data_IF_368940982588
#
_entry.id   IF_368940982588
#
_cell.length_a   1.000
_cell.length_b   1.000
_cell.length_c   1.000
_cell.angle_alpha   90.00
_cell.angle_beta   90.00
_cell.angle_gamma   90.00
#
_symmetry.space_group_name_H-M   'P 1'
#
loop_
_entity.id
_entity.type
_entity.pdbx_description
1 polymer ?
#
# COMPACT_ATOMS: atom_id res chain seq x y z
N UNK A 1 -8.76 25.32 0.01
CA UNK A 1 -8.61 24.09 0.12
C UNK A 1 -7.63 23.51 0.95
N UNK A 2 -8.31 22.71 2.01
CA UNK A 2 -7.33 21.65 2.73
C UNK A 2 -6.28 21.32 1.54
N UNK A 3 -4.96 20.80 1.86
CA UNK A 3 -3.95 19.88 0.87
C UNK A 3 -4.63 18.82 0.88
N UNK A 4 -4.11 17.66 -0.25
CA UNK A 4 -4.29 16.27 -0.36
C UNK A 4 -3.89 15.63 1.01
N UNK A 5 -2.45 15.95 1.66
CA UNK A 5 -2.07 15.60 2.86
C UNK A 5 -2.92 15.91 3.92
N UNK A 6 -3.83 17.10 4.39
CA UNK A 6 -4.23 16.98 5.29
C UNK A 6 -5.61 16.62 5.09
N UNK A 7 -6.14 16.25 3.95
CA UNK A 7 -7.30 15.44 3.90
C UNK A 7 -7.09 13.99 3.79
N UNK A 8 -5.89 13.59 3.90
CA UNK A 8 -5.52 12.14 3.80
C UNK A 8 -5.14 11.65 5.50
N UNK A 9 -5.20 12.79 6.27
CA UNK A 9 -5.24 13.19 7.77
C UNK A 9 -5.96 12.53 8.29
N UNK A 10 -7.03 13.58 7.61
CA UNK A 10 -8.31 13.62 8.81
C UNK A 10 -8.95 12.43 8.38
N UNK A 11 -8.52 11.54 7.09
CA UNK A 11 -9.58 10.39 7.02
C UNK A 11 -8.54 9.23 8.43
N UNK A 12 -7.42 9.00 8.72
CA UNK A 12 -7.06 8.45 9.86
C UNK A 12 -7.79 8.95 11.02
N UNK A 13 -8.30 10.19 11.77
CA UNK A 13 -9.13 10.92 12.89
C UNK A 13 -10.56 10.19 12.93
N UNK A 14 -11.15 10.27 11.90
CA UNK A 14 -12.49 9.72 11.50
C UNK A 14 -12.59 8.30 12.68
N UNK A 15 -14.12 8.43 13.05
CA UNK A 15 -14.57 7.01 13.61
C UNK A 15 -14.13 6.04 12.31
N UNK A 16 -14.49 4.75 13.03
CA UNK A 16 -14.24 3.50 12.03
C UNK A 16 -13.15 3.37 11.15
N UNK A 17 -13.06 2.24 10.20
CA UNK A 17 -12.33 2.43 9.21
C UNK A 17 -12.58 2.83 8.06
N UNK A 18 -11.59 3.00 7.33
CA UNK A 18 -12.09 2.90 5.76
C UNK A 18 -11.07 2.19 4.68
N UNK A 19 -11.52 1.80 3.28
CA UNK A 19 -10.60 1.16 2.60
C UNK A 19 -9.85 2.13 1.68
N UNK A 20 -8.52 1.59 1.86
CA UNK A 20 -7.81 2.49 0.77
C UNK A 20 -7.15 1.78 -0.21
N UNK A 21 -7.82 1.16 -1.43
CA UNK A 21 -7.58 0.11 -2.44
C UNK A 21 -6.42 0.51 -3.04
N UNK A 22 -5.97 -0.09 -4.05
CA UNK A 22 -4.34 -0.39 -4.48
C UNK A 22 -4.49 -0.02 -6.37
N UNK A 23 -4.34 0.83 -7.08
CA UNK A 23 -4.37 0.87 -8.42
C UNK A 23 -2.81 0.27 -8.81
N UNK A 24 -2.90 0.20 -9.51
CA UNK A 24 -1.38 -0.16 -10.24
C UNK A 24 -1.44 0.79 -11.81
N UNK A 25 -2.57 1.46 -12.33
CA UNK A 25 -1.84 2.35 -13.18
C UNK A 25 -3.18 3.44 -12.85
N UNK A 26 -3.23 4.26 -14.41
CA UNK A 26 -4.44 5.48 -14.76
C UNK A 26 -5.48 5.21 -14.56
N UNK A 27 -5.87 3.94 -15.28
CA UNK A 27 -7.17 3.36 -15.87
C UNK A 27 -7.79 3.43 -14.42
N UNK A 28 -7.37 2.47 -13.38
CA UNK A 28 -7.49 1.88 -12.43
C UNK A 28 -7.71 2.63 -11.67
N UNK A 29 -6.81 3.69 -11.27
CA UNK A 29 -7.31 5.02 -10.43
C UNK A 29 -8.37 5.66 -10.63
N UNK A 30 -8.94 6.34 -11.89
CA UNK A 30 -9.91 6.78 -12.41
C UNK A 30 -10.97 5.73 -12.13
N UNK A 31 -11.53 4.63 -11.84
CA UNK A 31 -11.83 3.53 -12.16
C UNK A 31 -12.61 3.86 -10.26
N UNK A 32 -11.48 3.56 -9.24
CA UNK A 32 -11.24 3.42 -7.87
C UNK A 32 -12.18 4.75 -7.50
N UNK A 33 -11.76 6.35 -8.03
CA UNK A 33 -11.92 7.33 -8.00
C UNK A 33 -13.34 7.22 -8.24
N UNK A 34 -13.95 6.89 -9.28
CA UNK A 34 -15.45 7.37 -9.69
C UNK A 34 -16.28 6.65 -8.75
N UNK A 35 -15.73 4.99 -7.94
CA UNK A 35 -16.26 4.54 -7.19
C UNK A 35 -16.75 5.26 -6.05
N UNK A 36 -16.04 6.44 -6.02
CA UNK A 36 -16.41 6.68 -4.13
C UNK A 36 -14.99 6.50 -3.24
N UNK A 37 -14.47 5.90 -3.52
CA UNK A 37 -13.09 6.01 -2.40
C UNK A 37 -12.62 7.03 -2.40
N UNK A 38 -12.42 7.33 -1.03
CA UNK A 38 -11.66 8.59 -0.44
C UNK A 38 -10.35 8.73 -0.67
N UNK A 39 -9.21 7.86 -1.07
CA UNK A 39 -8.11 7.67 -0.79
C UNK A 39 -7.68 6.27 -1.61
N UNK A 40 -6.42 6.60 -2.37
CA UNK A 40 -5.52 5.08 -3.04
C UNK A 40 -4.65 5.21 -2.56
N UNK A 41 -3.82 3.99 -2.56
CA UNK A 41 -2.56 3.76 -2.55
C UNK A 41 -1.82 2.59 -3.37
N UNK A 42 -0.72 2.91 -4.18
CA UNK A 42 -0.12 2.34 -4.96
C UNK A 42 0.40 0.67 -4.52
N UNK A 43 0.83 0.15 -5.27
CA UNK A 43 1.02 -1.05 -5.20
C UNK A 43 2.45 -1.35 -6.08
N UNK A 44 3.52 -1.97 -5.48
CA UNK A 44 4.81 -2.10 -6.20
C UNK A 44 4.73 -3.11 -6.83
N UNK A 45 4.21 -4.24 -6.24
CA UNK A 45 3.87 -4.89 -7.11
C UNK A 45 3.03 -5.76 -8.45
N UNK A 46 1.92 -4.87 -8.44
CA UNK A 46 0.83 -3.72 -9.57
C UNK A 46 1.66 -3.27 -10.50
N UNK A 47 2.64 -2.68 -9.88
CA UNK A 47 3.31 -1.62 -10.55
C UNK A 47 3.93 -2.61 -11.79
N UNK A 48 5.04 -3.41 -10.79
CA UNK A 48 6.03 -4.44 -11.56
C UNK A 48 5.82 -4.92 -12.40
N UNK A 49 4.30 -6.04 -12.17
CA UNK A 49 3.56 -7.12 -12.93
C UNK A 49 3.47 -6.13 -14.53
N UNK A 50 2.50 -4.78 -14.14
CA UNK A 50 2.59 -3.94 -15.59
C UNK A 50 3.81 -3.86 -16.40
N UNK A 51 4.72 -3.58 -15.87
CA UNK A 51 5.54 -3.40 -16.56
C UNK A 51 6.29 -5.08 -17.00
N UNK A 52 6.08 -5.71 -16.68
CA UNK A 52 6.41 -7.17 -16.76
C UNK A 52 7.66 -8.12 -16.08
N UNK A 53 7.52 -7.09 -15.20
CA UNK A 53 9.15 -7.48 -14.19
C UNK A 53 8.63 -8.20 -12.91
N UNK A 54 9.55 -8.83 -12.20
CA UNK A 54 9.04 -9.10 -10.67
C UNK A 54 9.01 -7.62 -9.66
N UNK A 55 8.60 -7.91 -8.47
CA UNK A 55 8.27 -6.69 -7.46
C UNK A 55 10.52 -6.87 -7.36
N UNK A 56 10.29 -5.83 -6.66
CA UNK A 56 11.72 -5.03 -6.03
C UNK A 56 12.80 -4.72 -7.52
N UNK A 57 12.28 -4.83 -8.29
CA UNK A 57 13.45 -4.69 -9.81
C UNK A 57 12.70 -3.20 -10.43
N UNK A 58 11.87 -2.81 -9.67
CA UNK A 58 11.57 -1.15 -10.28
C UNK A 58 12.46 0.02 -9.61
N UNK A 59 13.54 0.68 -11.00
CA UNK A 59 14.04 1.69 -10.16
C UNK A 59 12.99 2.84 -9.41
N UNK A 60 13.47 3.67 -7.95
CA UNK A 60 13.10 4.77 -7.52
C UNK A 60 12.80 5.73 -8.75
N UNK A 61 13.07 6.10 -9.67
CA UNK A 61 13.13 7.27 -10.33
C UNK A 61 11.55 6.53 -11.41
N UNK A 62 11.84 5.81 -11.70
CA UNK A 62 10.39 4.83 -12.82
C UNK A 62 8.98 4.56 -11.77
N UNK A 63 9.15 4.48 -10.48
CA UNK A 63 8.63 4.24 -9.19
C UNK A 63 7.74 5.45 -8.73
N UNK A 64 8.58 6.90 -8.89
CA UNK A 64 7.92 8.03 -8.68
C UNK A 64 7.59 8.77 -10.36
N UNK A 65 7.64 8.31 -11.09
CA UNK A 65 7.65 8.58 -12.42
C UNK A 65 6.19 8.13 -12.87
N UNK A 66 5.35 6.73 -12.19
CA UNK A 66 4.92 6.15 -12.11
C UNK A 66 3.56 6.83 -10.82
N UNK A 67 4.03 6.98 -10.08
CA UNK A 67 3.33 7.85 -8.67
C UNK A 67 2.49 8.81 -9.35
N UNK A 68 3.66 9.93 -9.88
CA UNK A 68 3.36 11.26 -10.22
C UNK A 68 1.73 10.69 -11.59
N UNK A 69 1.90 9.81 -12.51
CA UNK A 69 1.09 9.61 -13.52
C UNK A 69 -0.34 9.49 -12.82
N UNK A 70 -1.13 8.34 -11.79
CA UNK A 70 -1.53 8.19 -10.32
C UNK A 70 -2.34 9.32 -10.12
N UNK A 71 -1.09 10.20 -9.23
CA UNK A 71 -1.86 11.82 -8.84
C UNK A 71 -2.25 12.77 -9.79
N UNK A 72 -1.83 12.49 -11.02
CA UNK A 72 -2.57 13.26 -11.86
C UNK A 72 -3.56 13.21 -12.33
N UNK A 73 -3.86 11.58 -12.13
CA UNK A 73 -5.30 11.31 -12.57
C UNK A 73 -6.65 11.16 -11.84
N UNK A 74 -6.21 11.58 -11.00
CA UNK A 74 -7.41 11.52 -10.05
C UNK A 74 -7.28 12.65 -8.65
N UNK A 75 -8.16 13.44 -8.17
CA UNK A 75 -8.46 14.81 -7.23
C UNK A 75 -7.88 14.26 -5.50
N UNK A 76 -8.08 12.77 -5.61
CA UNK A 76 -7.93 12.08 -4.02
C UNK A 76 -6.68 11.70 -4.01
N UNK A 77 -6.46 12.30 -2.65
CA UNK A 77 -5.19 11.81 -1.99
C UNK A 77 -4.21 10.54 -2.34
N UNK A 78 -3.36 10.42 -2.43
CA UNK A 78 -2.93 9.14 -2.99
C UNK A 78 -1.16 8.75 -1.99
N UNK A 79 -1.08 7.77 -1.55
CA UNK A 79 -0.15 6.80 -0.71
C UNK A 79 0.66 5.93 -1.78
N UNK A 80 2.12 5.82 -1.42
CA UNK A 80 2.97 4.75 -2.83
C UNK A 80 2.97 4.17 -1.39
N UNK A 81 3.28 3.09 -2.18
CA UNK A 81 4.11 1.81 -1.64
C UNK A 81 5.56 1.94 -2.18
N UNK A 82 6.57 2.58 -1.27
CA UNK A 82 7.69 2.74 -1.61
C UNK A 82 8.62 1.91 -0.82
N UNK A 83 8.27 0.20 -1.16
CA UNK A 83 8.89 -0.91 -0.74
C UNK A 83 10.12 -0.48 0.69
N UNK A 84 11.37 -0.66 0.40
CA UNK A 84 12.26 -0.33 1.78
C UNK A 84 12.58 0.84 1.19
N UNK A 85 12.27 2.08 0.56
CA UNK A 85 12.90 3.48 0.13
C UNK A 85 14.07 3.68 -0.80
N UNK A 86 14.02 2.11 -1.74
CA UNK A 86 15.11 2.30 -2.73
C UNK A 86 16.93 2.37 -2.10
N UNK A 87 16.88 2.06 -0.59
CA UNK A 87 18.40 1.93 -0.04
C UNK A 87 17.91 1.91 1.27
N UNK A 88 19.21 1.34 1.81
CA UNK A 88 19.60 0.51 2.97
C UNK A 88 19.85 1.44 4.30
N UNK A 89 20.36 2.90 3.87
CA UNK A 89 20.64 3.72 4.62
C UNK A 89 19.62 4.70 4.94
N UNK A 90 19.20 5.36 6.18
CA UNK A 90 18.32 6.29 7.09
C UNK A 90 18.52 7.32 6.29
N UNK A 91 19.52 7.59 5.06
CA UNK A 91 19.35 8.92 4.20
C UNK A 91 18.36 8.40 2.83
N UNK A 92 18.77 7.38 1.94
CA UNK A 92 18.44 7.17 1.34
C UNK A 92 16.95 6.37 1.26
N UNK A 93 16.56 6.69 2.30
CA UNK A 93 15.17 6.84 3.01
C UNK A 93 14.73 7.90 3.31
N UNK A 94 14.96 9.02 3.38
CA UNK A 94 14.47 10.57 3.79
C UNK A 94 14.67 10.78 2.46
N UNK A 95 15.76 10.77 1.42
CA UNK A 95 15.76 11.09 -0.13
C UNK A 95 14.53 10.32 -0.78
N UNK A 96 14.00 10.00 -0.55
CA UNK A 96 12.95 8.62 -1.19
C UNK A 96 11.68 9.73 -0.45
N UNK A 97 11.61 9.92 0.88
CA UNK A 97 10.36 10.81 1.00
C UNK A 97 10.34 12.02 0.49
N UNK A 98 11.56 13.01 0.69
CA UNK A 98 11.85 14.40 -0.53
C UNK A 98 10.95 14.09 -1.54
N UNK A 99 11.58 13.44 -1.96
CA UNK A 99 11.20 12.69 -3.89
C UNK A 99 10.00 12.34 -4.20
N UNK A 100 9.34 11.67 -3.16
CA UNK A 100 8.15 11.36 -2.82
C UNK A 100 7.10 12.40 -3.11
N UNK A 101 6.98 13.36 -1.83
CA UNK A 101 6.46 14.73 -1.88
C UNK A 101 6.79 15.64 -3.35
N UNK A 102 7.49 15.40 -3.85
CA UNK A 102 7.82 16.34 -5.56
C UNK A 102 6.87 15.54 -6.00
N UNK A 103 6.53 14.56 -5.93
CA UNK A 103 5.74 13.85 -6.91
C UNK A 103 4.32 14.25 -6.88
N UNK A 104 3.81 15.05 -5.48
CA UNK A 104 2.32 15.64 -5.34
C UNK A 104 1.47 13.92 -4.46
N UNK A 105 2.68 12.76 -3.75
CA UNK A 105 1.66 12.07 -2.91
C UNK A 105 1.74 12.60 -1.84
N UNK A 106 0.36 11.89 -1.33
CA UNK A 106 -0.11 12.67 0.32
C UNK A 106 0.57 11.43 1.36
N UNK A 107 1.23 10.54 0.77
CA UNK A 107 2.19 9.57 1.89
C UNK A 107 2.44 8.90 1.30
N UNK A 108 3.25 7.96 2.44
CA UNK A 108 3.97 6.34 1.37
C UNK A 108 3.90 5.71 2.93
N UNK A 109 4.17 3.89 2.17
CA UNK A 109 4.80 3.28 3.56
C UNK A 109 6.73 2.97 2.87
N UNK A 110 6.70 2.82 4.40
CA UNK A 110 8.48 2.23 4.01
C UNK A 110 8.34 1.26 4.60
N UNK A 111 9.13 0.39 4.55
CA UNK A 111 9.10 -1.42 5.51
C UNK A 111 10.14 -1.85 5.52
N UNK A 112 10.37 -2.52 6.55
CA UNK A 112 12.45 -2.88 6.86
C UNK A 112 12.51 -4.46 6.44
N UNK A 113 11.99 -4.76 5.14
CA UNK A 113 12.40 -5.59 4.86
C UNK A 113 13.71 -5.50 3.53
N UNK A 114 14.87 -5.99 3.74
CA UNK A 114 15.93 -5.61 3.14
C UNK A 114 16.10 -5.93 1.69
N UNK A 115 15.05 -6.74 1.22
CA UNK A 115 15.11 -7.09 -0.41
C UNK A 115 16.16 -8.50 -0.49
N UNK A 116 17.05 -8.97 0.68
CA UNK A 116 17.86 -9.98 0.63
C UNK A 116 16.85 -11.22 1.44
N UNK A 117 17.14 -12.46 0.59
CA UNK A 117 16.40 -13.63 0.86
C UNK A 117 17.20 -14.54 1.99
N UNK A 118 18.42 -13.99 2.55
CA UNK A 118 18.97 -14.29 3.53
C UNK A 118 18.91 -13.89 5.26
N UNK A 119 18.61 -13.07 5.13
CA UNK A 119 18.67 -11.76 6.10
C UNK A 119 17.21 -10.70 5.33
N UNK A 120 15.98 -11.24 5.70
CA UNK A 120 14.91 -10.49 5.02
C UNK A 120 14.78 -9.41 5.73
N UNK A 121 15.04 -9.32 7.07
CA UNK A 121 14.46 -8.20 7.62
C UNK A 121 15.93 -7.31 8.31
N UNK A 122 15.29 -5.74 8.36
CA UNK A 122 16.76 -4.94 8.97
C UNK A 122 16.45 -5.52 10.56
N UNK A 123 18.03 -5.38 11.09
CA UNK A 123 18.74 -5.40 12.35
C UNK A 123 17.48 -4.39 12.91
N UNK A 124 17.03 -4.64 14.12
CA UNK A 124 16.14 -3.74 14.79
C UNK A 124 16.25 -1.89 14.86
N UNK A 125 17.34 -1.85 15.32
CA UNK A 125 18.30 -0.44 15.46
C UNK A 125 18.40 0.09 14.12
N UNK A 126 18.77 -0.71 12.29
CA UNK A 126 18.61 0.10 11.82
C UNK A 126 17.41 0.39 11.12
N UNK A 127 16.32 -0.52 11.20
CA UNK A 127 14.89 -0.51 11.05
C UNK A 127 14.58 1.05 11.72
N UNK A 128 14.36 0.92 12.93
CA UNK A 128 13.71 2.28 13.20
C UNK A 128 14.62 3.68 13.55
N UNK A 129 16.41 3.17 13.18
CA UNK A 129 16.95 5.10 12.53
C UNK A 129 15.92 5.16 10.85
N UNK A 130 16.00 4.17 10.27
CA UNK A 130 15.53 4.13 8.49
C UNK A 130 13.91 5.14 9.52
N UNK A 131 13.22 4.95 9.72
CA UNK A 131 11.66 5.26 10.12
C UNK A 131 12.25 6.91 10.97
N UNK A 132 12.56 6.78 12.08
CA UNK A 132 13.45 8.40 12.45
C UNK A 132 13.51 9.40 10.92
N UNK A 133 14.50 9.18 10.39
CA UNK A 133 15.05 9.52 9.29
C UNK A 133 13.58 9.99 8.44
N UNK A 134 13.08 8.99 7.86
CA UNK A 134 11.71 8.90 7.03
C UNK A 134 10.48 10.28 7.34
N UNK A 135 10.29 9.75 8.96
CA UNK A 135 9.64 11.03 9.66
C UNK A 135 10.09 12.43 9.82
N UNK A 136 11.73 12.33 10.31
CA UNK A 136 12.01 13.72 10.09
C UNK A 136 11.76 14.50 8.90
N UNK A 137 12.04 14.17 7.71
CA UNK A 137 11.82 14.24 6.15
C UNK A 137 10.45 14.57 6.21
N UNK A 138 9.80 13.97 6.65
CA UNK A 138 8.32 13.86 5.94
C UNK A 138 7.96 15.48 7.24
N UNK A 139 8.52 15.64 8.37
CA UNK A 139 8.30 16.59 9.15
C UNK A 139 8.54 18.24 8.60
N UNK A 140 9.56 18.15 7.87
CA UNK A 140 10.13 19.45 7.11
C UNK A 140 9.86 19.55 5.83
N UNK A 141 8.44 18.63 5.75
CA UNK A 141 8.08 19.19 3.95
C UNK A 141 6.39 20.15 4.51
N UNK A 142 6.21 21.14 3.57
CA UNK A 142 5.63 22.17 3.83
C UNK A 142 3.84 21.68 4.09
N UNK A 143 3.86 20.38 3.28
CA UNK A 143 2.14 20.05 3.37
C UNK A 143 2.45 18.52 4.24
N UNK A 144 1.28 18.21 4.93
CA UNK A 144 0.67 17.12 5.38
C UNK A 144 1.68 16.01 4.26
N UNK A 145 2.13 15.41 5.26
CA UNK A 145 2.51 13.82 4.28
C UNK A 145 2.75 12.64 5.44
N UNK A 146 1.75 11.64 5.14
CA UNK A 146 1.29 10.11 6.40
C UNK A 146 2.35 9.22 5.63
N UNK A 147 3.42 9.14 6.92
CA UNK A 147 4.53 8.07 7.00
C UNK A 147 3.60 6.55 7.27
N UNK A 148 3.92 5.93 6.78
CA UNK A 148 3.31 4.31 7.65
C UNK A 148 4.42 3.63 7.60
N UNK A 149 4.83 2.83 8.69
CA UNK A 149 5.99 2.03 8.97
C UNK A 149 5.62 0.72 8.86
N UNK A 150 5.91 -0.52 7.89
CA UNK A 150 5.17 -1.25 7.95
C UNK A 150 6.48 -2.05 8.67
N UNK A 151 5.90 -3.73 9.27
CA UNK A 151 7.24 -4.88 9.62
C UNK A 151 6.65 -6.20 8.98
N UNK A 152 7.41 -6.24 8.59
CA UNK A 152 7.09 -7.33 7.12
C UNK A 152 7.52 -9.01 7.89
N UNK A 153 8.03 -8.87 8.73
CA UNK A 153 7.86 -10.20 9.76
C UNK A 153 7.11 -11.57 9.48
N UNK A 154 5.69 -11.67 8.81
CA UNK A 154 5.21 -12.34 9.00
C UNK A 154 4.62 -12.80 7.09
N UNK A 155 5.28 -12.27 6.33
CA UNK A 155 5.20 -12.10 5.11
C UNK A 155 6.89 -12.77 4.54
N UNK A 156 7.61 -12.69 5.35
CA UNK A 156 9.02 -13.08 5.34
C UNK A 156 9.30 -14.30 6.03
N UNK A 157 8.25 -15.33 6.90
CA UNK A 157 8.65 -16.67 7.60
C UNK A 157 8.86 -16.29 8.91
N UNK A 158 9.27 -15.09 9.48
CA UNK A 158 9.07 -14.55 11.07
C UNK A 158 8.28 -14.49 11.56
N UNK A 159 6.73 -15.33 11.88
CA UNK A 159 5.26 -15.06 12.44
C UNK A 159 5.76 -15.04 14.12
N UNK A 160 6.74 -14.07 14.01
CA UNK A 160 6.77 -13.35 15.87
C UNK A 160 6.15 -12.45 15.92
N UNK A 161 4.59 -12.41 16.29
CA UNK A 161 3.64 -11.23 17.30
C UNK A 161 4.77 -10.51 18.00
N UNK A 162 5.32 -11.08 18.83
CA UNK A 162 6.01 -10.05 19.72
C UNK A 162 6.99 -8.92 19.24
N UNK A 163 7.81 -9.64 18.53
CA UNK A 163 8.53 -8.79 17.39
C UNK A 163 8.15 -7.98 16.51
N UNK A 164 7.08 -8.49 16.01
CA UNK A 164 6.33 -7.57 15.55
C UNK A 164 5.87 -6.58 16.14
N UNK A 165 5.16 -6.71 17.44
CA UNK A 165 4.81 -5.66 18.31
C UNK A 165 5.35 -4.49 18.63
N UNK A 166 6.70 -4.70 19.20
CA UNK A 166 7.97 -4.54 19.42
C UNK A 166 8.38 -3.74 18.57
N UNK A 167 8.76 -3.97 17.29
CA UNK A 167 8.74 -3.05 15.53
C UNK A 167 7.68 -1.97 15.75
N UNK A 168 6.86 -2.37 16.03
CA UNK A 168 5.75 -1.49 15.46
C UNK A 168 5.64 0.13 16.42
N UNK A 169 5.97 -0.70 17.47
CA UNK A 169 5.43 0.23 19.05
C UNK A 169 7.29 1.22 19.04
N UNK A 170 8.32 0.62 18.06
CA UNK A 170 9.54 2.21 18.15
C UNK A 170 9.24 2.33 16.77
N UNK A 171 8.34 2.19 15.83
CA UNK A 171 8.23 2.79 14.55
C UNK A 171 7.48 3.90 14.85
N UNK A 172 6.29 3.96 15.97
CA UNK A 172 5.47 4.83 16.74
C UNK A 172 6.18 6.17 17.12
N UNK A 173 7.18 5.31 17.78
CA UNK A 173 8.00 6.44 18.78
C UNK A 173 9.17 6.83 17.70
N UNK A 174 9.33 5.89 16.58
CA UNK A 174 10.16 7.02 15.85
C UNK A 174 9.29 8.07 14.76
N UNK A 175 7.70 7.97 14.90
CA UNK A 175 7.34 9.15 13.94
C UNK A 175 6.44 8.76 13.51
N UNK A 176 6.19 7.74 13.09
CA UNK A 176 5.29 7.02 12.24
C UNK A 176 3.71 7.56 12.37
N UNK A 177 3.25 7.80 11.46
CA UNK A 177 1.48 8.13 11.49
C UNK A 177 0.57 6.88 11.64
N UNK A 178 1.15 5.87 10.46
CA UNK A 178 0.71 4.44 10.00
C UNK A 178 1.12 3.42 10.82
N UNK A 179 0.67 2.46 11.24
CA UNK A 179 1.74 1.29 11.57
C UNK A 179 0.88 -0.26 10.81
N UNK A 180 1.85 -0.80 10.44
CA UNK A 180 1.42 -1.87 9.31
C UNK A 180 2.09 -3.16 9.54
N UNK A 181 1.55 -4.55 9.96
CA UNK A 181 2.29 -5.59 9.45
C UNK A 181 1.31 -6.63 9.09
N UNK A 182 1.97 -6.18 7.47
CA UNK A 182 1.34 -7.55 6.57
C UNK A 182 1.43 -8.74 6.74
N UNK A 183 0.53 -9.85 6.40
CA UNK A 183 0.36 -11.06 6.29
C UNK A 183 -0.09 -11.14 7.70
N UNK A 184 -0.55 -10.57 8.77
CA UNK A 184 -1.99 -10.94 9.57
C UNK A 184 -3.10 -11.96 9.36
N UNK A 185 -3.24 -13.14 9.74
CA UNK A 185 -4.56 -13.90 9.20
C UNK A 185 -5.54 -14.26 9.70
N UNK A 186 -5.02 -13.80 11.69
CA UNK A 186 -5.99 -14.07 12.32
C UNK A 186 -6.51 -12.63 13.51
N UNK A 187 -8.42 -12.49 13.51
CA UNK A 187 -8.46 -11.55 14.14
C UNK A 187 -8.18 -11.27 15.22
N UNK A 188 -7.56 -12.20 16.56
CA UNK A 188 -7.22 -11.97 17.43
C UNK A 188 -5.92 -11.34 17.75
N UNK A 189 -5.21 -11.56 16.61
CA UNK A 189 -3.64 -11.31 16.42
C UNK A 189 -3.82 -9.61 16.24
N UNK A 190 -4.59 -9.31 14.95
CA UNK A 190 -5.06 -8.29 14.60
C UNK A 190 -5.69 -7.34 15.72
N UNK A 191 -6.24 -7.89 16.47
CA UNK A 191 -6.87 -7.34 17.86
C UNK A 191 -5.28 -6.95 18.64
N UNK A 192 -4.66 -8.19 18.87
CA UNK A 192 -3.73 -7.82 20.18
C UNK A 192 -2.72 -6.06 19.28
N UNK A 193 -2.30 -6.34 18.04
CA UNK A 193 -1.83 -5.34 17.61
C UNK A 193 -1.91 -4.36 17.24
N UNK A 194 -3.21 -4.13 17.37
CA UNK A 194 -4.37 -2.87 17.34
C UNK A 194 -4.43 -2.24 18.97
N UNK A 195 -4.43 -3.18 19.63
CA UNK A 195 -4.64 -2.51 21.02
C UNK A 195 -2.97 -2.51 21.76
N UNK A 196 -2.16 -2.50 21.18
CA UNK A 196 -0.84 -2.07 21.74
C UNK A 196 0.01 -0.91 20.87
N UNK A 197 -0.66 -0.29 20.27
CA UNK A 197 -0.86 0.71 19.52
C UNK A 197 -1.67 1.85 19.94
N UNK A 198 -1.37 3.31 19.78
CA UNK A 198 -1.76 4.31 19.78
C UNK A 198 -1.77 5.09 18.27
N UNK A 199 -0.89 4.73 17.25
CA UNK A 199 -1.20 5.06 16.17
C UNK A 199 -2.37 4.52 15.22
N UNK A 200 -3.17 4.73 14.15
CA UNK A 200 -3.77 3.77 13.30
C UNK A 200 -2.77 3.15 12.72
N UNK A 201 -3.73 1.88 12.81
CA UNK A 201 -3.29 0.67 12.22
C UNK A 201 -4.18 -0.03 10.69
N UNK A 202 -2.90 0.14 9.41
CA UNK A 202 -3.39 -0.49 8.47
C UNK A 202 -3.40 -2.30 8.34
N UNK A 203 -4.41 -3.00 7.66
CA UNK A 203 -4.63 -4.31 7.65
C UNK A 203 -4.41 -4.35 5.77
N UNK A 204 -4.20 -5.25 5.42
CA UNK A 204 -4.09 -5.61 4.12
C UNK A 204 -4.97 -6.91 4.05
N UNK A 205 -6.32 -6.67 3.22
CA UNK A 205 -7.22 -7.44 2.94
C UNK A 205 -6.91 -8.16 1.43
N UNK A 206 -7.19 -9.32 0.66
CA UNK A 206 -6.83 -10.02 -0.49
C UNK A 206 -5.58 -11.35 -0.24
N UNK A 207 -4.90 -11.02 0.76
CA UNK A 207 -4.10 -12.01 0.79
C UNK A 207 -4.21 -13.52 0.83
N UNK A 208 -3.81 -14.64 0.45
CA UNK A 208 -4.37 -15.62 0.59
C UNK A 208 -4.57 -16.22 2.55
N UNK A 209 -5.27 -16.74 2.85
CA UNK A 209 -6.05 -17.03 4.18
C UNK A 209 -7.77 -16.27 4.42
N UNK A 210 -8.14 -15.83 5.44
CA UNK A 210 -9.51 -15.37 6.44
C UNK A 210 -9.58 -13.84 5.72
N UNK A 211 -10.85 -13.73 5.48
CA UNK A 211 -11.28 -12.79 4.66
C UNK A 211 -12.35 -12.11 5.83
N UNK A 212 -12.15 -10.60 6.16
CA UNK A 212 -12.63 -9.80 7.13
C UNK A 212 -13.57 -8.73 6.75
N UNK A 213 -14.70 -8.24 7.02
CA UNK A 213 -15.35 -7.32 6.69
C UNK A 213 -14.84 -6.10 7.55
N UNK A 214 -14.88 -5.08 6.90
CA UNK A 214 -14.68 -3.48 7.07
C UNK A 214 -15.35 -3.52 8.67
N UNK A 215 -16.51 -3.50 9.00
CA UNK A 215 -17.10 -3.72 10.40
C UNK A 215 -16.06 -4.51 11.31
N UNK A 216 -15.95 -5.63 10.93
CA UNK A 216 -14.82 -6.74 12.07
C UNK A 216 -13.53 -6.15 12.15
N UNK A 217 -13.16 -5.86 11.06
CA UNK A 217 -11.91 -4.87 11.55
C UNK A 217 -11.36 -3.48 12.52
N UNK A 218 -12.53 -3.15 11.61
CA UNK A 218 -12.97 -1.72 12.60
C UNK A 218 -13.48 -1.75 13.91
N UNK A 219 -13.81 -3.18 14.67
CA UNK A 219 -14.19 -3.50 15.61
C UNK A 219 -12.91 -4.10 16.63
N UNK A 220 -12.55 -4.62 15.76
CA UNK A 220 -10.50 -5.02 15.66
C UNK A 220 -9.86 -3.84 16.39
N UNK A 221 -9.59 -2.61 16.02
CA UNK A 221 -9.06 -1.28 16.26
C UNK A 221 -8.50 -1.04 14.89
N UNK A 222 -8.72 -1.50 13.66
CA UNK A 222 -8.20 -1.50 12.62
C UNK A 222 -8.89 -0.19 11.94
N UNK A 223 -8.26 1.19 11.26
CA UNK A 223 -8.51 2.10 11.17
C UNK A 223 -8.30 2.32 9.31
N UNK A 224 -7.33 1.44 8.80
CA UNK A 224 -7.32 1.39 7.70
C UNK A 224 -7.14 0.26 6.79
N UNK A 225 -7.65 0.01 6.03
CA UNK A 225 -7.72 -1.37 5.27
C UNK A 225 -7.34 -1.18 3.00
N UNK A 226 -6.19 -1.64 3.49
CA UNK A 226 -5.28 -1.70 1.79
C UNK A 226 -5.62 -3.12 1.30
N UNK A 227 -5.44 -3.30 0.05
CA UNK A 227 -5.90 -4.92 -0.61
C UNK A 227 -4.60 -5.16 -1.01
N UNK A 228 -3.48 -4.45 -1.29
CA UNK A 228 -2.26 -4.58 -2.28
C UNK A 228 -2.29 -4.74 -3.23
N UNK A 229 -1.69 -6.10 -3.91
CA UNK A 229 -1.39 -6.29 -5.38
C UNK A 229 -2.35 -7.00 -5.47
N UNK A 230 -3.70 -7.62 -4.41
CA UNK A 230 -5.41 -8.45 -4.80
C UNK A 230 -5.90 -7.71 -6.35
N UNK A 231 -6.49 -7.22 -6.78
CA UNK A 231 -6.81 -6.32 -7.45
C UNK A 231 -6.28 -6.29 -9.07
N UNK A 232 -4.41 -5.73 -8.57
CA UNK A 232 -4.06 -6.39 -10.16
C UNK A 232 -3.59 -7.81 -10.49
N UNK A 233 -3.65 -8.56 -9.25
CA UNK A 233 -3.49 -10.36 -9.40
C UNK A 233 -4.52 -10.87 -10.09
N UNK A 234 -5.79 -10.16 -9.51
CA UNK A 234 -7.28 -10.53 -10.10
C UNK A 234 -7.28 -10.15 -11.79
N UNK A 235 -7.16 -9.10 -11.96
CA UNK A 235 -7.10 -8.59 -13.09
C UNK A 235 -6.12 -10.01 -14.30
N UNK A 236 -4.96 -9.85 -13.95
CA UNK A 236 -3.96 -10.93 -14.78
C UNK A 236 -4.35 -11.57 -14.49
N UNK A 237 -4.75 -12.68 -13.76
CA UNK A 237 -5.52 -13.92 -13.43
C UNK A 237 -6.99 -14.74 -14.40
N UNK A 238 -7.43 -13.27 -14.78
CA UNK A 238 -8.68 -12.86 -15.43
C UNK A 238 -7.72 -13.05 -17.18
N UNK A 239 -6.90 -12.71 -17.05
CA UNK A 239 -6.42 -12.68 -18.46
C UNK A 239 -5.65 -13.97 -18.92
N UNK A 240 -5.10 -14.43 -17.94
CA UNK A 240 -4.25 -15.76 -17.78
C UNK A 240 -5.38 -16.84 -17.96
N UNK A 241 -6.29 -17.04 -17.63
CA UNK A 241 -7.48 -17.55 -17.78
C UNK A 241 -8.09 -17.68 -19.25
N UNK A 242 -8.67 -16.45 -19.65
CA UNK A 242 -8.93 -15.72 -20.82
C UNK A 242 -7.93 -16.55 -22.25
N UNK A 243 -6.19 -16.08 -21.90
CA UNK A 243 -5.42 -16.52 -22.61
C UNK A 243 -5.38 -18.35 -22.61
N UNK A 244 -5.43 -18.97 -22.05
CA UNK A 244 -5.61 -20.07 -21.80
C UNK A 244 -7.02 -21.05 -22.52
N UNK A 245 -7.96 -20.72 -22.23
CA UNK A 245 -9.12 -20.87 -22.79
C UNK A 245 -8.82 -21.00 -23.86
N UNK A 246 -9.00 -20.09 -24.85
CA UNK A 246 -8.10 -19.17 -26.70
C UNK A 246 -6.92 -20.44 -26.81
N UNK A 247 -6.24 -20.84 -26.07
CA UNK A 247 -4.94 -21.57 -26.42
C UNK A 247 -5.27 -22.98 -26.81
N UNK A 248 -5.89 -23.52 -25.62
CA UNK A 248 -6.53 -25.13 -25.45
C UNK A 248 -7.76 -25.53 -25.86
N UNK A 249 -8.48 -24.52 -26.36
CA UNK A 249 -10.25 -25.20 -26.62
C UNK A 249 -10.20 -24.11 -27.85
N UNK A 250 -10.03 -23.28 -28.51
CA UNK A 250 -10.33 -22.61 -29.81
C UNK A 250 -11.28 -21.51 -28.89
N UNK A 251 -11.66 -21.79 -27.90
CA UNK A 251 -12.84 -21.07 -27.68
C UNK A 251 -12.78 -19.64 -26.89
N UNK A 252 -13.92 -18.73 -26.46
CA UNK A 252 -13.71 -17.48 -26.72
C UNK A 252 -15.04 -17.09 -25.18
N UNK A 253 -15.53 -17.93 -24.64
CA UNK A 253 -16.43 -17.86 -23.77
C UNK A 253 -16.20 -17.03 -22.76
N UNK A 254 -14.93 -16.66 -22.21
CA UNK A 254 -14.42 -15.51 -21.53
C UNK A 254 -15.03 -13.87 -21.71
N UNK A 255 -15.52 -13.57 -22.65
CA UNK A 255 -16.15 -12.47 -23.49
C UNK A 255 -17.43 -12.49 -23.05
N UNK A 256 -18.26 -13.37 -22.07
CA UNK A 256 -19.44 -13.50 -21.36
C UNK A 256 -19.23 -12.47 -20.02
N UNK A 257 -17.86 -12.99 -19.39
CA UNK A 257 -17.46 -12.22 -18.23
C UNK A 257 -16.57 -10.43 -17.94
N UNK A 258 -17.06 -9.96 -19.82
CA UNK A 258 -16.28 -8.91 -20.35
C UNK A 258 -17.07 -8.03 -19.66
N UNK A 259 -16.73 -6.49 -19.11
CA UNK A 259 -17.20 -5.45 -18.76
C UNK A 259 -17.92 -4.63 -19.90
N UNK A 260 -18.86 -4.42 -20.45
CA UNK A 260 -19.00 -4.01 -21.41
C UNK A 260 -18.87 -2.21 -21.74
N UNK A 261 -18.60 -1.98 -22.74
CA UNK A 261 -17.55 -1.22 -23.46
C UNK A 261 -18.11 0.25 -23.43
N UNK A 262 -18.99 0.52 -23.33
CA UNK A 262 -19.85 1.75 -22.85
C UNK A 262 -19.49 1.86 -21.18
N UNK A 263 -20.18 0.85 -20.87
CA UNK A 263 -20.19 0.63 -18.83
C UNK A 263 -18.34 1.00 -18.51
N UNK A 264 -17.73 0.92 -19.27
CA UNK A 264 -16.51 0.95 -19.08
C UNK A 264 -15.80 2.42 -19.59
N UNK A 265 -16.18 2.76 -20.51
CA UNK A 265 -15.67 4.08 -20.99
C UNK A 265 -16.90 5.38 -20.20
N UNK A 266 -17.65 4.44 -19.52
CA UNK A 266 -18.30 5.93 -18.26
C UNK A 266 -17.45 6.05 -17.45
N UNK A 267 -16.53 5.27 -16.78
CA UNK A 267 -15.55 5.65 -15.87
C UNK A 267 -14.17 6.87 -16.55
N UNK A 268 -14.12 7.07 -17.68
CA UNK A 268 -13.00 7.85 -18.43
C UNK A 268 -13.57 9.10 -18.67
N UNK A 269 -14.74 9.38 -18.81
CA UNK A 269 -15.67 10.68 -19.55
C UNK A 269 -15.42 11.46 -18.13
N UNK A 270 -15.22 12.86 -18.67
CA UNK A 270 -15.33 13.91 -17.98
C UNK A 270 -16.98 13.93 -17.35
#
# INVERSE_FOLDING_TARGET
MSGKGATFRALHEQEGAFIIPNPWDVGTARILAAMGFRALATTSAGMAFSLGVPEGHVPREDTLRHCRTIVAATPLPVSADLEKGFGDSPEDVAGTIRAAAGVGLAGCSIEDHTGRREDPIFAFGLAVERIEAAAEACRALPDDFILTARCENFLWGRPDLDDTIKRLQAFEAAGADVLYAPGLTDLDAIRTVCGALRKPVNVVMGLPGATFGVAELAAAGVKRVSVGSALARLAYGSVVRAAREMATQGSFRFSHDAMGFAELEAFFTP
#
